data_IF_357229071379
#
_entry.id   IF_357229071379
#
_cell.length_a   1.000
_cell.length_b   1.000
_cell.length_c   1.000
_cell.angle_alpha   90.00
_cell.angle_beta   90.00
_cell.angle_gamma   90.00
#
_symmetry.space_group_name_H-M   'P 1'
#
loop_
_entity.id
_entity.type
_entity.pdbx_description
1 polymer ?
#
# COMPACT_ATOMS: atom_id res chain seq x y z
N UNK A 1 -30.45 1.78 -41.19
CA UNK A 1 -30.83 2.74 -39.94
C UNK A 1 -32.81 2.40 -40.00
N UNK A 2 -33.52 2.61 -40.88
CA UNK A 2 -34.84 2.32 -41.22
C UNK A 2 -35.08 0.93 -41.28
N UNK A 3 -34.53 0.35 -42.43
CA UNK A 3 -34.19 -1.11 -42.71
C UNK A 3 -34.13 -2.07 -41.13
N UNK A 4 -33.02 -1.39 -40.04
CA UNK A 4 -32.59 -2.49 -38.90
C UNK A 4 -33.96 -2.01 -37.75
N UNK A 5 -34.20 -0.99 -37.66
CA UNK A 5 -35.53 -0.26 -36.92
C UNK A 5 -36.70 -1.27 -37.27
N UNK A 6 -37.06 -1.61 -38.55
CA UNK A 6 -38.22 -2.59 -39.26
C UNK A 6 -37.73 -4.05 -38.59
N UNK A 7 -36.81 -4.77 -38.58
CA UNK A 7 -36.18 -5.85 -38.37
C UNK A 7 -36.40 -6.34 -36.55
N UNK A 8 -36.30 -5.11 -35.81
CA UNK A 8 -36.33 -4.95 -34.25
C UNK A 8 -37.61 -4.63 -33.67
N UNK A 9 -38.05 -3.49 -34.61
CA UNK A 9 -39.93 -3.15 -33.92
C UNK A 9 -40.72 -3.66 -33.64
N UNK A 10 -41.44 -3.57 -32.30
CA UNK A 10 -42.59 -4.37 -32.16
C UNK A 10 -43.62 -3.79 -32.39
N UNK A 11 -44.69 -4.28 -32.66
CA UNK A 11 -45.86 -3.60 -33.42
C UNK A 11 -46.59 -2.44 -32.28
N UNK A 12 -45.95 -2.27 -31.66
CA UNK A 12 -46.77 -0.80 -30.97
C UNK A 12 -45.40 0.36 -30.79
N UNK A 13 -44.29 -0.07 -31.38
CA UNK A 13 -43.17 1.06 -31.58
C UNK A 13 -43.60 1.41 -32.83
N UNK A 14 -42.99 2.96 -32.92
CA UNK A 14 -43.15 3.88 -33.91
C UNK A 14 -42.88 3.70 -35.65
N UNK A 15 -43.34 3.92 -36.39
CA UNK A 15 -43.23 3.06 -37.90
C UNK A 15 -41.88 3.48 -38.23
N UNK A 16 -41.36 4.65 -38.26
CA UNK A 16 -39.99 5.45 -38.31
C UNK A 16 -39.36 5.36 -37.47
N UNK A 17 -37.65 4.87 -37.09
CA UNK A 17 -36.79 4.78 -36.47
C UNK A 17 -36.24 6.51 -36.18
N UNK A 18 -36.84 5.72 -34.63
CA UNK A 18 -36.51 7.34 -33.77
C UNK A 18 -35.13 8.35 -34.03
N UNK A 19 -34.61 9.87 -34.21
CA UNK A 19 -33.79 10.30 -34.60
C UNK A 19 -32.90 9.98 -33.57
N UNK A 20 -31.48 9.74 -34.14
CA UNK A 20 -30.48 9.75 -32.86
C UNK A 20 -30.34 10.81 -31.70
N UNK A 21 -30.48 10.25 -30.68
CA UNK A 21 -30.22 11.45 -29.39
C UNK A 21 -28.97 12.34 -30.12
N UNK A 22 -29.34 13.50 -30.21
CA UNK A 22 -28.31 14.54 -30.35
C UNK A 22 -27.24 14.79 -28.91
N UNK A 23 -26.44 14.77 -29.35
CA UNK A 23 -25.27 14.92 -28.50
C UNK A 23 -25.09 16.48 -27.89
N UNK A 24 -25.93 16.40 -26.63
CA UNK A 24 -25.70 18.08 -25.84
C UNK A 24 -24.32 18.49 -25.47
N UNK A 25 -23.49 17.18 -25.78
CA UNK A 25 -22.06 17.95 -25.11
C UNK A 25 -21.03 18.78 -26.42
N UNK A 26 -20.61 19.40 -25.83
CA UNK A 26 -19.53 19.98 -26.75
C UNK A 26 -18.45 19.15 -27.21
N UNK A 27 -17.99 19.26 -28.31
CA UNK A 27 -17.12 18.48 -28.71
C UNK A 27 -16.00 18.21 -28.24
N UNK A 28 -15.46 19.17 -27.21
CA UNK A 28 -14.30 19.42 -26.17
C UNK A 28 -14.76 18.52 -24.99
N UNK A 29 -16.02 18.60 -24.59
CA UNK A 29 -16.55 17.39 -23.64
C UNK A 29 -16.18 16.06 -23.84
N UNK A 30 -17.21 15.65 -25.05
CA UNK A 30 -16.96 14.87 -25.72
C UNK A 30 -15.23 13.58 -25.70
N UNK A 31 -14.62 14.48 -26.35
CA UNK A 31 -13.01 13.99 -26.25
C UNK A 31 -12.63 13.96 -25.33
N UNK A 32 -13.06 15.26 -24.06
CA UNK A 32 -12.01 15.33 -22.57
C UNK A 32 -12.97 13.68 -21.91
N UNK A 33 -14.09 13.30 -22.12
CA UNK A 33 -15.00 12.11 -21.38
C UNK A 33 -14.58 10.90 -22.01
N UNK A 34 -13.71 11.18 -22.97
CA UNK A 34 -13.28 9.60 -24.14
C UNK A 34 -11.85 9.54 -23.55
N UNK A 35 -11.45 10.24 -23.38
CA UNK A 35 -9.85 10.45 -22.93
C UNK A 35 -9.85 9.83 -21.59
N UNK A 36 -10.78 10.61 -20.89
CA UNK A 36 -10.54 10.47 -19.24
C UNK A 36 -10.80 8.91 -18.38
N UNK A 37 -12.08 8.23 -19.91
CA UNK A 37 -12.77 6.79 -20.05
C UNK A 37 -11.45 5.63 -19.91
N UNK A 38 -10.69 6.44 -21.23
CA UNK A 38 -9.78 5.83 -21.37
C UNK A 38 -8.51 5.49 -20.52
N UNK A 39 -8.10 6.41 -20.22
CA UNK A 39 -7.12 6.73 -19.09
C UNK A 39 -7.98 5.87 -17.48
N UNK A 40 -9.16 5.90 -17.39
CA UNK A 40 -8.87 5.19 -16.29
C UNK A 40 -9.14 3.76 -16.70
N UNK A 41 -9.95 3.57 -17.64
CA UNK A 41 -9.59 1.43 -17.98
C UNK A 41 -8.32 0.80 -18.23
N UNK A 42 -7.22 1.76 -18.74
CA UNK A 42 -6.11 1.49 -18.21
C UNK A 42 -5.55 1.37 -17.11
N UNK A 43 -5.82 2.33 -16.25
CA UNK A 43 -5.45 2.81 -15.26
C UNK A 43 -5.57 1.38 -14.35
N UNK A 44 -7.64 1.38 -14.55
CA UNK A 44 -7.83 0.15 -13.89
C UNK A 44 -7.19 -1.36 -14.19
N UNK A 45 -6.82 -1.73 -15.45
CA UNK A 45 -5.90 -2.76 -16.01
C UNK A 45 -4.44 -3.12 -15.34
N UNK A 46 -4.06 -1.90 -15.13
CA UNK A 46 -2.71 -1.88 -14.87
C UNK A 46 -2.72 -2.45 -12.65
N UNK A 47 -3.80 -1.77 -12.62
CA UNK A 47 -3.92 -1.79 -11.12
C UNK A 47 -4.16 -2.71 -10.85
N UNK A 48 -5.14 -3.57 -11.43
CA UNK A 48 -5.13 -4.96 -11.03
C UNK A 48 -4.09 -5.56 -11.73
N UNK A 49 -2.96 -5.93 -12.26
CA UNK A 49 -1.78 -6.44 -12.91
C UNK A 49 -0.90 -6.24 -11.50
N UNK A 50 -0.71 -5.14 -11.32
CA UNK A 50 -0.08 -4.69 -10.28
C UNK A 50 0.14 -4.98 -9.13
N UNK A 51 -1.58 -5.06 -8.67
CA UNK A 51 -2.17 -6.11 -7.09
C UNK A 51 -1.88 -7.63 -7.32
N UNK A 52 -1.79 -8.05 -8.79
CA UNK A 52 -1.58 -9.75 -8.52
C UNK A 52 -0.03 -9.75 -8.71
N UNK A 53 0.97 -8.45 -9.33
CA UNK A 53 2.31 -9.01 -9.66
C UNK A 53 2.88 -9.77 -8.08
N UNK A 54 3.32 -10.92 -8.57
CA UNK A 54 4.09 -11.19 -7.41
C UNK A 54 5.03 -10.66 -7.21
N UNK A 55 5.96 -11.46 -6.10
CA UNK A 55 7.58 -10.99 -5.51
C UNK A 55 7.93 -11.23 -6.76
N UNK A 56 9.41 -10.81 -7.25
CA UNK A 56 9.95 -11.53 -8.31
C UNK A 56 11.23 -12.32 -7.48
N UNK A 57 12.54 -12.56 -7.97
CA UNK A 57 13.44 -13.34 -7.66
C UNK A 57 14.59 -12.15 -7.10
N UNK A 58 14.69 -10.99 -7.61
CA UNK A 58 15.74 -9.86 -7.52
C UNK A 58 14.60 -9.64 -5.99
N UNK A 59 13.39 -9.13 -6.38
CA UNK A 59 13.14 -8.67 -4.78
C UNK A 59 12.25 -9.39 -3.50
N UNK A 60 12.83 -10.78 -4.34
CA UNK A 60 12.56 -11.43 -2.87
C UNK A 60 14.17 -11.65 -2.48
N UNK A 61 15.04 -11.56 -2.94
CA UNK A 61 16.87 -11.87 -2.61
C UNK A 61 16.75 -10.50 -2.18
N UNK A 62 16.35 -9.27 -1.99
CA UNK A 62 16.33 -7.85 -1.67
C UNK A 62 16.01 -7.78 -0.60
N UNK A 63 14.96 -8.64 -0.31
CA UNK A 63 13.36 -8.68 1.34
C UNK A 63 14.51 -9.76 2.02
N UNK A 64 15.10 -10.77 1.69
CA UNK A 64 16.01 -11.73 2.66
C UNK A 64 16.90 -11.30 3.27
N UNK A 65 17.93 -10.19 2.53
CA UNK A 65 18.84 -9.44 2.60
C UNK A 65 18.39 -8.49 3.46
N UNK A 66 17.57 -7.60 3.51
CA UNK A 66 17.00 -6.71 4.47
C UNK A 66 16.70 -7.09 5.88
N UNK A 67 15.84 -8.63 5.95
CA UNK A 67 15.57 -9.16 6.98
C UNK A 67 16.33 -9.89 7.95
N UNK A 68 17.88 -10.24 7.27
CA UNK A 68 18.74 -10.47 7.46
C UNK A 68 18.97 -9.34 8.35
N UNK A 69 19.85 -8.30 7.90
CA UNK A 69 20.54 -7.02 8.26
C UNK A 69 19.34 -6.27 9.52
N UNK A 70 17.96 -6.21 9.35
CA UNK A 70 17.36 -5.49 10.66
C UNK A 70 17.55 -6.68 12.10
N UNK A 71 17.66 -8.09 11.28
CA UNK A 71 17.78 -9.69 12.48
C UNK A 71 18.94 -9.33 13.16
N UNK A 72 20.03 -8.41 12.50
CA UNK A 72 21.31 -8.28 13.05
C UNK A 72 21.25 -7.25 13.96
N UNK A 73 20.92 -6.32 13.23
CA UNK A 73 20.78 -4.85 14.13
C UNK A 73 20.28 -5.14 15.27
N UNK A 74 18.90 -6.17 15.29
CA UNK A 74 18.21 -6.23 16.21
C UNK A 74 19.46 -7.03 17.83
N UNK A 75 19.75 -8.06 17.15
CA UNK A 75 20.88 -8.71 17.62
C UNK A 75 21.65 -7.75 18.25
N UNK A 76 22.62 -6.95 17.91
CA UNK A 76 23.93 -6.23 18.48
C UNK A 76 23.32 -4.99 19.42
N UNK A 77 22.09 -4.22 18.98
CA UNK A 77 21.18 -3.48 20.11
C UNK A 77 20.64 -4.16 21.12
N UNK A 78 20.26 -5.85 21.43
CA UNK A 78 19.93 -6.65 22.60
C UNK A 78 21.32 -6.56 23.17
N UNK A 79 22.51 -6.93 22.61
CA UNK A 79 23.82 -7.28 22.83
C UNK A 79 24.25 -6.01 24.17
N UNK A 80 24.14 -4.90 23.32
CA UNK A 80 24.69 -3.74 23.86
C UNK A 80 23.52 -3.04 25.17
N UNK A 81 22.14 -3.57 24.97
CA UNK A 81 21.66 -3.23 26.28
C UNK A 81 21.95 -4.15 27.40
N UNK A 82 22.41 -5.66 27.01
CA UNK A 82 22.56 -6.86 28.05
C UNK A 82 23.71 -6.38 28.56
N UNK A 83 24.96 -5.77 27.79
CA UNK A 83 26.42 -5.10 28.55
C UNK A 83 26.39 -3.74 29.51
N UNK A 84 25.60 -2.65 28.75
CA UNK A 84 25.35 -1.74 29.62
C UNK A 84 24.55 -2.09 31.18
N UNK A 85 23.39 -2.98 30.97
CA UNK A 85 22.84 -3.73 31.92
C UNK A 85 23.88 -3.84 33.10
N UNK A 86 24.64 -5.04 32.93
CA UNK A 86 25.48 -5.64 33.31
C UNK A 86 26.60 -4.49 33.96
N UNK A 87 27.19 -3.42 32.97
CA UNK A 87 27.94 -2.63 33.52
C UNK A 87 27.23 -1.72 35.12
N UNK A 88 26.04 -1.25 34.78
CA UNK A 88 25.49 -0.72 35.46
C UNK A 88 25.22 -1.57 37.00
N UNK A 89 24.96 -2.58 36.86
CA UNK A 89 24.81 -3.01 38.07
C UNK A 89 26.32 -3.71 38.59
N UNK A 90 27.27 -3.90 37.70
CA UNK A 90 28.51 -4.14 38.41
C UNK A 90 28.98 -2.46 39.28
N UNK A 91 28.20 -1.38 38.77
CA UNK A 91 29.23 -0.15 39.40
C UNK A 91 28.22 0.14 40.71
N UNK A 92 26.95 0.06 40.33
CA UNK A 92 26.05 -0.14 41.78
C UNK A 92 26.85 -0.78 42.83
N UNK A 93 26.73 -2.16 42.08
CA UNK A 93 27.15 -3.15 43.79
C UNK A 93 28.54 -2.55 44.08
N UNK A 94 29.89 -1.85 43.02
CA UNK A 94 31.32 -1.22 43.46
C UNK A 94 30.58 -0.13 44.60
N UNK A 95 29.68 1.04 44.16
CA UNK A 95 29.49 2.00 45.44
C UNK A 95 28.34 1.10 46.18
N UNK A 96 27.74 0.22 46.52
CA UNK A 96 27.32 -0.09 47.84
C UNK A 96 28.24 -0.78 48.71
N UNK A 97 29.78 -0.95 48.23
CA UNK A 97 30.83 -1.65 48.61
C UNK A 97 31.57 -0.24 49.82
N UNK A 98 31.88 1.34 49.08
CA UNK A 98 32.23 2.13 49.50
C UNK A 98 31.06 3.08 50.01
N UNK A 99 30.10 3.26 50.23
CA UNK A 99 29.07 3.72 51.33
C UNK A 99 28.66 3.18 52.42
N UNK A 100 29.13 3.34 53.41
CA UNK A 100 28.71 2.47 54.56
C UNK A 100 27.32 2.67 54.56
N UNK A 101 26.57 1.74 54.90
CA UNK A 101 25.47 1.75 55.33
C UNK A 101 24.62 2.77 56.26
N UNK A 102 23.75 3.92 55.44
CA UNK A 102 23.33 4.80 56.33
C UNK A 102 22.17 4.51 57.23
N UNK A 103 22.12 4.78 58.22
CA UNK A 103 21.30 4.59 59.54
C UNK A 103 19.97 4.57 58.89
N UNK A 104 19.59 5.08 58.16
CA UNK A 104 18.02 4.69 57.86
C UNK A 104 17.24 4.17 57.30
N UNK A 105 18.28 2.73 57.02
CA UNK A 105 17.86 1.63 55.98
C UNK A 105 17.26 0.69 57.37
N UNK A 106 17.69 0.62 58.32
CA UNK A 106 17.82 0.20 60.21
C UNK A 106 16.50 0.65 61.05
N UNK A 107 15.33 0.77 60.69
CA UNK A 107 14.43 1.10 61.37
C UNK A 107 12.58 0.39 61.20
#
# INVERSE_FOLDING_TARGET
RQEEWEKVRKPDDPVEAPEPEVCNKSLYEQLRDNREAKQAEIDEAKKFKNMIRGIDEDESDFLARVSELKSEELRKARREEEEAIKEAALVRSRQNLIEPPTISQLK
#
